data_IF_607116372775
#
_entry.id   IF_607116372775
#
_cell.length_a   1.000
_cell.length_b   1.000
_cell.length_c   1.000
_cell.angle_alpha   90.00
_cell.angle_beta   90.00
_cell.angle_gamma   90.00
#
_symmetry.space_group_name_H-M   'P 1'
#
loop_
_entity.id
_entity.type
_entity.pdbx_description
1 polymer ?
#
# COMPACT_ATOMS: atom_id res chain seq x y z
N UNK A 1 -13.07 -12.13 -3.75
CA UNK A 1 -13.42 -11.83 -2.60
C UNK A 1 -12.49 -10.90 -2.06
N UNK A 2 -11.38 -11.05 -2.06
CA UNK A 2 -10.04 -9.97 -1.82
C UNK A 2 -10.29 -8.90 -2.69
N UNK A 3 -10.81 -8.57 -4.04
CA UNK A 3 -10.72 -7.69 -4.71
C UNK A 3 -11.88 -6.95 -3.74
N UNK A 4 -12.95 -7.85 -3.84
CA UNK A 4 -14.06 -6.62 -2.95
C UNK A 4 -13.72 -6.23 -1.38
N UNK A 5 -12.94 -6.72 -0.94
CA UNK A 5 -12.45 -6.34 0.17
C UNK A 5 -11.58 -5.02 0.16
N UNK A 6 -10.12 -5.57 -0.70
CA UNK A 6 -9.51 -4.14 -1.10
C UNK A 6 -10.93 -3.17 -1.45
N UNK A 7 -11.59 -3.10 -2.57
CA UNK A 7 -12.77 -1.76 -2.71
C UNK A 7 -12.81 -1.21 -1.56
N UNK A 8 -13.36 -2.06 -0.38
CA UNK A 8 -14.35 -1.68 1.02
C UNK A 8 -13.33 -0.64 1.33
N UNK A 9 -12.12 -1.36 1.48
CA UNK A 9 -11.15 -0.52 2.22
C UNK A 9 -10.49 0.81 1.67
N UNK A 10 -10.41 0.64 0.36
CA UNK A 10 -10.48 2.09 -0.60
C UNK A 10 -11.05 2.94 -0.49
N UNK A 11 -12.61 2.49 -0.66
CA UNK A 11 -13.67 3.72 -0.04
C UNK A 11 -13.90 4.39 1.03
N UNK A 12 -13.33 2.96 2.51
CA UNK A 12 -13.39 3.96 3.82
C UNK A 12 -12.01 4.78 4.11
N UNK A 13 -10.55 4.22 3.38
CA UNK A 13 -9.90 5.06 3.05
C UNK A 13 -10.58 6.45 2.52
N UNK A 14 -10.90 6.47 1.50
CA UNK A 14 -11.03 7.94 0.84
C UNK A 14 -11.88 8.74 1.69
N UNK A 15 -13.05 8.11 2.34
CA UNK A 15 -14.32 8.71 3.15
C UNK A 15 -13.28 9.22 4.38
N UNK A 16 -12.64 8.27 4.94
CA UNK A 16 -11.90 9.07 6.29
C UNK A 16 -11.35 10.57 5.95
N UNK A 17 -10.17 10.16 4.59
CA UNK A 17 -9.64 11.64 4.51
C UNK A 17 -10.32 12.56 4.00
N UNK A 18 -11.57 12.34 3.33
CA UNK A 18 -12.02 13.69 3.16
C UNK A 18 -13.17 14.05 4.48
N UNK A 19 -13.50 12.92 5.45
CA UNK A 19 -13.63 13.14 6.56
C UNK A 19 -13.21 14.47 7.68
N UNK A 20 -11.58 14.06 7.29
CA UNK A 20 -10.53 14.76 8.25
C UNK A 20 -10.50 16.51 7.11
N UNK A 21 -10.68 16.35 6.12
CA UNK A 21 -10.53 17.56 5.56
C UNK A 21 -11.71 18.23 5.59
N UNK A 22 -13.09 17.55 5.65
CA UNK A 22 -14.24 18.50 6.24
C UNK A 22 -14.35 18.88 7.66
N UNK A 23 -13.33 18.16 8.42
CA UNK A 23 -13.22 18.31 9.88
C UNK A 23 -12.90 19.73 10.00
N UNK A 24 -11.31 19.40 9.37
CA UNK A 24 -10.89 20.97 9.32
C UNK A 24 -12.09 22.14 9.13
N UNK A 25 -12.52 22.44 7.72
CA UNK A 25 -12.85 23.43 7.84
C UNK A 25 -14.26 23.71 8.78
N UNK A 26 -14.61 22.70 9.58
CA UNK A 26 -15.83 22.68 10.21
C UNK A 26 -14.66 23.11 12.01
N UNK A 27 -13.88 22.99 12.33
CA UNK A 27 -13.28 23.38 13.20
C UNK A 27 -12.94 24.82 13.19
N UNK A 28 -12.27 25.01 11.99
CA UNK A 28 -12.05 26.69 11.41
C UNK A 28 -13.51 27.07 12.18
N UNK A 29 -14.37 27.01 11.23
CA UNK A 29 -15.93 27.76 11.53
C UNK A 29 -16.26 28.01 12.85
N UNK A 30 -15.89 26.76 13.65
CA UNK A 30 -16.17 27.11 14.96
C UNK A 30 -15.13 28.16 15.91
N UNK A 31 -14.13 27.98 15.41
CA UNK A 31 -13.22 28.77 16.35
C UNK A 31 -13.21 29.93 15.80
N UNK A 32 -13.96 30.70 14.99
CA UNK A 32 -14.60 32.35 14.54
C UNK A 32 -16.00 32.97 14.60
N UNK A 33 -16.48 31.81 14.96
CA UNK A 33 -17.79 31.42 15.73
C UNK A 33 -18.95 31.57 14.41
N UNK A 34 -18.61 30.57 12.97
CA UNK A 34 -19.42 30.70 12.43
C UNK A 34 -20.24 29.54 12.33
N UNK A 35 -21.37 29.88 12.59
CA UNK A 35 -22.22 28.25 12.16
C UNK A 35 -22.26 27.79 11.21
N UNK A 36 -22.11 26.37 11.42
CA UNK A 36 -22.19 25.33 10.50
C UNK A 36 -24.11 24.88 10.35
N UNK A 37 -24.88 24.85 9.68
CA UNK A 37 -26.33 24.28 9.20
C UNK A 37 -25.76 22.71 9.77
N UNK A 38 -24.64 22.14 8.95
CA UNK A 38 -24.93 20.62 8.66
C UNK A 38 -23.42 20.24 8.26
N UNK A 39 -23.05 19.40 8.88
CA UNK A 39 -21.53 18.66 9.01
C UNK A 39 -21.97 17.11 8.27
N UNK A 40 -21.71 16.68 7.38
CA UNK A 40 -22.00 15.68 6.92
C UNK A 40 -20.73 14.49 6.28
N UNK A 41 -20.54 13.34 6.47
CA UNK A 41 -19.69 12.56 5.85
C UNK A 41 -20.50 11.82 4.91
N UNK A 42 -20.03 11.59 3.35
CA UNK A 42 -20.97 11.32 2.05
C UNK A 42 -21.82 11.84 1.89
N UNK A 43 -22.39 12.04 0.62
CA UNK A 43 -23.31 12.31 0.25
C UNK A 43 -25.25 11.46 0.26
N UNK A 44 -25.62 12.50 0.74
CA UNK A 44 -27.44 11.73 0.85
C UNK A 44 -28.07 12.23 -0.36
N UNK A 45 -28.14 11.59 -1.50
CA UNK A 45 -29.25 12.20 -2.61
C UNK A 45 -30.33 11.73 -2.17
N UNK A 46 -30.79 12.67 -2.66
CA UNK A 46 -32.70 12.67 -2.80
C UNK A 46 -33.28 12.13 -3.53
N UNK A 47 -34.25 10.66 -3.25
CA UNK A 47 -34.38 9.97 -3.92
C UNK A 47 -36.23 10.42 -4.17
N UNK A 48 -37.00 10.38 -5.51
CA UNK A 48 -38.09 11.22 -5.74
C UNK A 48 -39.44 9.45 -5.91
N UNK A 49 -39.98 9.56 -4.63
CA UNK A 49 -41.07 8.99 -4.50
C UNK A 49 -42.58 9.32 -4.52
N UNK A 50 -42.67 9.10 -5.76
CA UNK A 50 -44.35 9.89 -6.65
C UNK A 50 -43.95 11.78 -5.89
N UNK A 51 -44.95 12.21 -5.16
CA UNK A 51 -44.72 13.48 -4.22
C UNK A 51 -43.78 13.69 -3.29
N UNK A 52 -43.39 12.60 -2.54
CA UNK A 52 -42.26 12.90 -1.42
C UNK A 52 -41.01 12.54 -1.76
N UNK A 53 -39.63 13.40 -1.55
CA UNK A 53 -38.52 13.46 -1.46
C UNK A 53 -37.88 13.30 -0.19
N UNK A 54 -37.10 11.62 -0.47
CA UNK A 54 -36.62 11.02 0.50
C UNK A 54 -35.31 11.20 0.41
N UNK A 55 -34.06 11.89 1.64
CA UNK A 55 -32.97 11.97 1.05
C UNK A 55 -32.41 10.12 1.67
N UNK A 56 -31.70 9.61 1.15
CA UNK A 56 -30.69 8.18 1.29
C UNK A 56 -29.31 8.54 2.33
N UNK A 57 -30.05 8.91 3.55
CA UNK A 57 -29.05 8.93 4.26
C UNK A 57 -28.95 7.69 5.22
N UNK A 58 -28.01 7.07 6.35
CA UNK A 58 -27.84 6.40 7.17
C UNK A 58 -28.12 6.45 8.24
N UNK A 59 -27.70 7.92 8.70
CA UNK A 59 -28.16 8.24 10.04
C UNK A 59 -28.19 9.94 10.33
N UNK A 60 -28.53 10.63 10.78
CA UNK A 60 -28.40 12.12 11.24
C UNK A 60 -28.82 12.30 12.71
N UNK A 61 -28.15 13.31 13.28
CA UNK A 61 -28.77 14.01 14.74
C UNK A 61 -28.36 15.15 14.44
N UNK A 62 -28.71 16.23 15.62
CA UNK A 62 -28.81 17.68 15.35
C UNK A 62 -28.31 17.89 16.89
N UNK A 63 -27.22 18.76 17.28
CA UNK A 63 -26.69 19.02 18.43
C UNK A 63 -26.25 20.51 18.11
N UNK A 64 -26.18 21.42 18.90
CA UNK A 64 -25.38 23.04 19.19
C UNK A 64 -25.89 23.28 17.78
N UNK A 65 -27.14 23.43 17.20
CA UNK A 65 -27.55 24.15 16.29
C UNK A 65 -26.78 23.43 14.80
N UNK A 66 -26.14 22.29 14.99
CA UNK A 66 -25.70 21.90 13.62
C UNK A 66 -26.24 20.46 13.63
N UNK A 67 -26.65 20.22 12.52
CA UNK A 67 -27.24 18.39 12.33
C UNK A 67 -25.47 17.96 11.49
N UNK A 68 -25.73 16.56 11.99
CA UNK A 68 -24.34 16.17 11.66
C UNK A 68 -25.31 14.24 11.16
N UNK A 69 -24.49 13.65 10.30
CA UNK A 69 -25.00 13.06 9.32
C UNK A 69 -24.58 12.31 8.83
N UNK A 70 -24.48 10.91 8.10
CA UNK A 70 -24.03 9.92 7.16
C UNK A 70 -24.65 9.97 6.30
N UNK A 71 -24.11 10.21 4.50
CA UNK A 71 -25.37 9.92 3.78
C UNK A 71 -24.77 8.19 3.02
N UNK A 72 -25.88 8.11 2.19
CA UNK A 72 -25.43 6.74 1.44
C UNK A 72 -24.75 6.66 0.71
N UNK A 73 -24.03 7.72 -0.04
CA UNK A 73 -22.60 7.53 -0.68
C UNK A 73 -21.30 7.96 0.23
N UNK A 74 -20.68 7.18 0.23
CA UNK A 74 -19.50 7.40 1.36
C UNK A 74 -18.51 7.99 0.38
N UNK A 75 -18.64 8.46 -0.87
CA UNK A 75 -17.53 9.08 -1.59
C UNK A 75 -17.84 10.67 -1.54
N UNK A 76 -17.33 11.07 -0.65
CA UNK A 76 -17.37 12.56 -0.34
C UNK A 76 -17.78 13.05 1.15
N UNK A 77 -18.18 14.65 1.83
CA UNK A 77 -18.58 14.95 2.65
C UNK A 77 -18.72 16.37 2.05
N UNK A 78 -19.37 17.30 3.39
CA UNK A 78 -19.83 18.60 3.13
C UNK A 78 -20.12 19.48 4.15
N UNK A 79 -19.48 20.61 4.70
CA UNK A 79 -19.55 21.90 5.84
C UNK A 79 -20.50 22.52 5.17
N UNK A 80 -21.60 22.58 5.58
CA UNK A 80 -22.48 23.50 4.80
C UNK A 80 -22.46 24.88 5.99
N UNK A 81 -21.68 25.81 5.84
CA UNK A 81 -21.22 27.22 6.12
C UNK A 81 -22.59 28.44 6.41
N UNK A 82 -22.92 28.65 7.13
CA UNK A 82 -23.92 29.86 7.32
C UNK A 82 -23.47 31.04 6.58
N UNK A 83 -23.85 31.40 5.44
CA UNK A 83 -23.59 33.10 4.75
C UNK A 83 -22.49 32.83 4.01
N UNK A 84 -21.95 31.53 3.25
CA UNK A 84 -21.41 31.34 2.61
C UNK A 84 -22.02 31.58 0.93
N UNK A 85 -22.92 31.23 1.06
CA UNK A 85 -23.67 31.06 -0.77
C UNK A 85 -23.72 32.70 -0.80
N UNK A 86 -23.31 33.56 -1.96
CA UNK A 86 -23.22 34.95 -2.00
C UNK A 86 -24.61 35.00 -3.05
N UNK A 87 -25.62 34.28 -3.55
CA UNK A 87 -26.68 34.06 -3.85
C UNK A 87 -28.05 34.26 -2.90
N UNK A 88 -27.71 34.04 -2.04
CA UNK A 88 -29.28 33.84 -0.50
C UNK A 88 -28.34 35.58 -0.12
N UNK A 89 -29.89 35.99 0.71
CA UNK A 89 -30.22 37.21 1.71
C UNK A 89 -28.77 36.95 1.99
N UNK A 90 -28.14 37.97 2.56
CA UNK A 90 -27.40 38.39 3.63
C UNK A 90 -28.05 38.79 4.75
N UNK A 91 -28.45 38.18 5.95
CA UNK A 91 -28.52 38.69 7.41
C UNK A 91 -27.51 39.34 8.18
N UNK A 92 -26.18 39.15 7.29
CA UNK A 92 -24.92 40.29 7.88
C UNK A 92 -24.68 39.58 9.44
N UNK A 93 -25.48 38.92 9.83
CA UNK A 93 -25.33 38.64 11.51
C UNK A 93 -24.02 38.47 12.05
N UNK A 94 -23.34 38.24 13.20
CA UNK A 94 -22.27 38.26 13.44
C UNK A 94 -21.37 36.40 12.69
N UNK A 95 -22.88 35.78 13.18
CA UNK A 95 -22.14 33.94 12.69
C UNK A 95 -22.15 33.68 11.30
N UNK A 96 -22.21 34.67 10.43
CA UNK A 96 -22.19 34.72 8.72
C UNK A 96 -20.60 34.39 8.77
N UNK A 97 -20.55 33.48 7.31
CA UNK A 97 -19.32 33.44 7.16
C UNK A 97 -18.67 34.95 6.33
N UNK A 98 -19.40 35.76 5.49
CA UNK A 98 -19.37 36.53 4.40
C UNK A 98 -19.45 38.05 5.68
N UNK A 99 -19.37 37.66 6.97
CA UNK A 99 -19.42 38.54 7.87
C UNK A 99 -18.32 39.39 8.78
N UNK A 100 -17.08 37.84 7.98
CA UNK A 100 -15.69 37.39 9.13
C UNK A 100 -15.02 38.47 8.23
N UNK A 101 -13.40 38.55 8.61
CA UNK A 101 -13.12 39.40 8.82
C UNK A 101 -11.90 38.34 7.43
N UNK A 102 -11.23 39.42 6.29
CA UNK A 102 -10.76 38.47 5.22
C UNK A 102 -10.29 37.07 5.60
N UNK A 103 -9.28 37.83 6.29
CA UNK A 103 -7.78 36.45 6.94
C UNK A 103 -9.13 35.65 7.43
N UNK A 104 -10.22 35.38 8.24
CA UNK A 104 -10.47 34.87 8.91
C UNK A 104 -11.39 34.12 7.73
N UNK A 105 -11.59 34.38 6.68
CA UNK A 105 -12.12 33.55 5.73
C UNK A 105 -11.32 32.58 4.94
N UNK A 106 -10.50 33.20 4.28
CA UNK A 106 -9.07 32.54 4.28
C UNK A 106 -8.74 31.33 5.09
N UNK A 107 -8.60 31.44 6.16
CA UNK A 107 -8.36 30.40 7.45
C UNK A 107 -9.12 29.29 6.77
N UNK A 108 -10.48 29.45 6.81
CA UNK A 108 -11.49 28.93 7.19
C UNK A 108 -11.55 27.75 5.79
N UNK A 109 -11.20 28.58 4.52
CA UNK A 109 -10.69 28.26 3.02
C UNK A 109 -9.81 27.21 2.95
N UNK A 110 -8.76 27.34 3.82
CA UNK A 110 -7.54 26.47 3.85
C UNK A 110 -7.43 25.32 4.98
N UNK A 111 -8.44 25.66 5.89
CA UNK A 111 -8.27 24.47 6.56
C UNK A 111 -8.85 23.05 6.72
N UNK A 112 -9.68 22.93 5.82
CA UNK A 112 -9.22 21.37 5.18
C UNK A 112 -8.50 20.88 4.69
N UNK A 113 -7.45 21.28 3.51
CA UNK A 113 -6.56 20.83 2.90
C UNK A 113 -4.91 20.96 4.20
N UNK A 114 -5.20 22.00 4.92
CA UNK A 114 -3.70 22.07 6.06
C UNK A 114 -4.17 21.01 6.75
N UNK A 115 -5.77 20.64 7.27
CA UNK A 115 -5.75 19.31 8.07
C UNK A 115 -4.91 18.22 7.67
N UNK A 116 -5.65 18.03 5.98
CA UNK A 116 -5.26 16.74 5.31
C UNK A 116 -3.36 16.82 5.59
N UNK A 117 -2.94 17.86 5.48
CA UNK A 117 -1.13 17.72 5.45
C UNK A 117 -0.76 17.38 6.85
N UNK A 118 -1.61 17.98 8.17
CA UNK A 118 -1.55 17.62 9.52
C UNK A 118 -1.84 15.90 9.14
N UNK A 119 -2.54 15.46 9.28
CA UNK A 119 -3.21 13.89 8.93
C UNK A 119 -1.86 13.32 8.03
N UNK A 120 -1.64 13.58 7.24
CA UNK A 120 -0.43 12.87 6.50
C UNK A 120 1.18 12.61 7.02
N UNK A 121 1.42 13.83 7.64
CA UNK A 121 2.50 13.97 8.65
C UNK A 121 2.27 12.62 9.73
N UNK A 122 1.28 13.14 10.06
CA UNK A 122 0.90 12.04 11.61
C UNK A 122 0.75 10.37 10.94
N UNK A 123 0.55 10.01 9.62
CA UNK A 123 -0.05 9.14 9.35
C UNK A 123 1.04 8.28 8.63
N UNK A 124 2.54 9.09 8.35
CA UNK A 124 3.71 8.82 7.69
C UNK A 124 4.59 8.12 9.28
N UNK A 125 4.10 9.48 10.18
CA UNK A 125 4.95 9.08 11.42
C UNK A 125 4.49 7.68 12.80
N UNK A 126 3.29 7.52 12.14
CA UNK A 126 2.54 6.31 12.56
C UNK A 126 3.23 4.73 11.68
N UNK A 127 2.89 4.89 10.67
CA UNK A 127 3.58 4.21 9.55
C UNK A 127 5.08 3.48 9.65
N UNK A 128 6.28 4.55 9.78
CA UNK A 128 7.80 4.70 10.47
C UNK A 128 7.76 4.15 11.68
N UNK A 129 6.70 4.36 12.29
CA UNK A 129 7.01 3.71 13.97
C UNK A 129 6.61 2.09 13.97
N UNK A 130 6.07 1.60 13.53
CA UNK A 130 5.62 0.67 13.27
C UNK A 130 6.71 -0.40 12.80
N UNK A 131 7.34 0.59 11.62
CA UNK A 131 8.45 -0.23 10.87
C UNK A 131 8.07 -1.13 9.61
N UNK A 132 8.76 -1.24 8.62
CA UNK A 132 8.53 -1.62 7.65
C UNK A 132 9.34 -3.43 8.31
N UNK A 133 8.88 -4.81 7.53
CA UNK A 133 9.20 -5.83 7.48
C UNK A 133 10.36 -6.05 6.34
N UNK A 134 11.81 -5.74 6.56
CA UNK A 134 12.61 -5.92 5.58
C UNK A 134 13.39 -7.31 5.56
N UNK A 135 12.92 -7.85 3.95
CA UNK A 135 13.49 -9.32 3.97
C UNK A 135 14.88 -9.20 3.88
N UNK A 136 15.39 -9.52 4.73
CA UNK A 136 17.22 -9.64 5.00
C UNK A 136 17.52 -10.32 3.67
N UNK A 137 18.90 -10.20 2.88
CA UNK A 137 19.19 -10.42 1.73
C UNK A 137 20.16 -12.09 1.66
N UNK A 138 19.28 -12.95 2.61
CA UNK A 138 19.57 -14.10 2.77
C UNK A 138 18.83 -15.14 1.93
N UNK A 139 19.70 -15.69 1.57
CA UNK A 139 19.93 -16.70 0.02
C UNK A 139 19.37 -17.88 0.75
N UNK A 140 18.11 -18.10 0.30
CA UNK A 140 17.39 -19.30 0.20
C UNK A 140 17.45 -20.29 -1.04
N UNK A 141 17.69 -19.90 -2.55
CA UNK A 141 18.28 -21.35 -3.57
C UNK A 141 19.19 -20.46 -4.02
N UNK A 142 19.81 -21.12 -4.79
CA UNK A 142 20.96 -20.88 -5.66
C UNK A 142 20.23 -21.90 -6.85
N UNK A 143 20.68 -20.95 -7.72
CA UNK A 143 20.35 -21.78 -9.01
C UNK A 143 21.87 -22.85 -9.58
N UNK A 144 20.97 -24.00 -10.05
CA UNK A 144 22.15 -24.82 -10.45
C UNK A 144 23.35 -24.26 -11.60
N UNK A 145 24.64 -24.10 -12.01
CA UNK A 145 25.23 -23.39 -12.71
C UNK A 145 25.15 -21.92 -13.03
N UNK A 146 24.13 -21.14 -12.47
CA UNK A 146 24.34 -19.62 -12.17
C UNK A 146 25.22 -19.07 -11.90
N UNK A 147 25.80 -17.35 -12.15
CA UNK A 147 27.04 -17.10 -11.63
C UNK A 147 26.97 -16.87 -9.91
N UNK A 148 25.91 -17.09 -9.04
CA UNK A 148 25.96 -16.94 -7.80
C UNK A 148 26.81 -18.78 -7.18
N UNK A 149 26.13 -19.50 -8.07
CA UNK A 149 26.23 -20.95 -7.78
C UNK A 149 28.12 -21.43 -7.65
N UNK A 150 28.38 -20.91 -9.22
CA UNK A 150 29.75 -20.82 -9.75
C UNK A 150 31.00 -20.24 -8.55
N UNK A 151 30.37 -18.94 -8.54
CA UNK A 151 30.90 -18.17 -7.01
C UNK A 151 31.79 -18.92 -5.53
N UNK A 152 30.55 -19.74 -5.52
CA UNK A 152 30.35 -20.79 -3.97
C UNK A 152 29.48 -20.04 -2.87
N UNK A 153 28.67 -18.77 -3.52
CA UNK A 153 27.36 -18.73 -2.74
C UNK A 153 26.40 -19.99 -2.48
N UNK A 154 26.09 -20.39 -1.35
CA UNK A 154 25.43 -21.16 -0.64
C UNK A 154 24.34 -20.67 -0.16
N UNK A 155 23.15 -21.83 0.03
CA UNK A 155 21.70 -21.48 0.51
C UNK A 155 22.30 -21.49 2.13
N UNK A 156 21.87 -20.09 2.97
CA UNK A 156 21.58 -19.91 3.86
C UNK A 156 22.64 -18.24 4.40
N UNK A 157 23.42 -18.39 3.28
CA UNK A 157 24.44 -17.37 2.95
C UNK A 157 24.03 -15.80 3.29
N UNK A 158 24.19 -14.75 3.98
CA UNK A 158 23.74 -13.37 3.60
C UNK A 158 24.35 -12.43 3.15
N UNK A 159 24.32 -12.03 1.85
CA UNK A 159 24.83 -11.08 1.39
C UNK A 159 24.71 -9.38 2.00
N UNK A 160 25.90 -8.88 2.57
CA UNK A 160 25.88 -7.82 3.35
C UNK A 160 26.10 -6.62 2.95
N UNK A 161 26.91 -6.62 1.76
CA UNK A 161 27.34 -5.52 0.90
C UNK A 161 28.18 -5.75 -0.55
N UNK A 162 27.16 -4.70 -1.48
CA UNK A 162 27.91 -5.09 -2.68
C UNK A 162 28.32 -3.77 -3.20
N UNK A 163 29.64 -4.47 -3.33
CA UNK A 163 30.41 -3.09 -4.47
C UNK A 163 30.63 -1.99 -3.22
N UNK A 164 30.95 -2.50 -2.44
CA UNK A 164 31.50 -1.62 -0.89
C UNK A 164 30.29 -1.20 -0.21
N UNK A 165 28.94 -1.14 -0.64
CA UNK A 165 27.93 -0.58 -0.27
C UNK A 165 27.12 -1.60 0.43
N UNK A 166 26.98 -0.49 1.52
CA UNK A 166 25.63 -2.09 2.38
C UNK A 166 24.35 -2.49 1.92
N UNK A 167 24.06 -3.97 1.93
CA UNK A 167 22.58 -3.77 1.01
C UNK A 167 22.14 -4.93 2.33
N UNK A 168 20.63 -4.35 2.97
CA UNK A 168 20.22 -4.41 3.97
C UNK A 168 18.56 -5.46 3.40
N UNK A 169 18.22 -5.50 2.23
CA UNK A 169 17.21 -5.85 2.11
C UNK A 169 17.54 -7.10 0.68
N UNK A 170 16.51 -7.85 0.53
CA UNK A 170 16.64 -8.96 -0.57
C UNK A 170 16.18 -8.46 -2.25
N UNK A 171 15.51 -7.78 -1.93
CA UNK A 171 14.67 -6.80 -2.91
C UNK A 171 15.82 -5.86 -3.65
N UNK A 172 16.64 -4.89 -2.46
CA UNK A 172 17.55 -3.81 -2.81
C UNK A 172 18.60 -4.47 -3.89
N UNK A 173 19.16 -5.74 -3.16
CA UNK A 173 19.75 -6.34 -4.05
C UNK A 173 19.50 -7.07 -5.56
N UNK A 174 18.35 -7.66 -5.26
CA UNK A 174 17.76 -8.17 -6.41
C UNK A 174 17.66 -6.74 -7.77
N UNK A 175 16.84 -5.83 -7.26
CA UNK A 175 17.17 -4.45 -8.24
C UNK A 175 18.54 -4.09 -8.71
N UNK A 176 19.07 -3.93 -7.80
CA UNK A 176 20.71 -3.45 -8.11
C UNK A 176 21.73 -4.08 -9.01
N UNK A 177 21.11 -5.56 -8.76
CA UNK A 177 21.58 -6.54 -10.03
C UNK A 177 21.10 -6.43 -11.59
N UNK A 178 19.67 -6.46 -11.21
CA UNK A 178 19.20 -6.12 -12.32
C UNK A 178 19.67 -4.84 -13.14
N UNK A 179 19.60 -3.97 -12.31
CA UNK A 179 19.85 -2.12 -13.40
C UNK A 179 21.37 -2.05 -14.16
N UNK A 180 22.48 -3.26 -13.49
CA UNK A 180 23.74 -2.69 -14.18
C UNK A 180 23.56 -3.07 -15.65
N UNK A 181 24.75 -2.46 -16.14
CA UNK A 181 25.16 -2.74 -17.57
C UNK A 181 25.65 -4.02 -17.55
N UNK A 182 25.25 -5.01 -19.14
CA UNK A 182 25.80 -6.11 -19.20
C UNK A 182 27.10 -5.81 -19.20
N UNK A 183 27.68 -7.51 -18.46
CA UNK A 183 28.78 -7.72 -19.03
C UNK A 183 29.77 -7.08 -17.23
N UNK A 184 29.37 -6.30 -16.90
CA UNK A 184 29.76 -6.05 -15.39
C UNK A 184 29.82 -7.12 -14.39
N UNK A 185 30.92 -6.71 -13.53
CA UNK A 185 31.38 -7.70 -12.28
C UNK A 185 31.13 -6.80 -11.23
N UNK A 186 30.38 -7.60 -10.25
CA UNK A 186 30.50 -7.42 -8.82
C UNK A 186 31.08 -7.86 -8.16
N UNK A 187 31.55 -7.41 -6.66
CA UNK A 187 31.81 -7.86 -5.31
C UNK A 187 30.94 -7.71 -4.47
N UNK A 188 30.54 -9.13 -3.69
CA UNK A 188 29.69 -9.28 -3.12
C UNK A 188 30.42 -9.74 -2.17
N UNK A 189 30.46 -8.88 -0.17
CA UNK A 189 30.69 -9.75 0.50
C UNK A 189 29.38 -10.63 1.54
N UNK A 190 29.80 -11.23 1.58
CA UNK A 190 28.89 -12.61 1.74
C UNK A 190 29.74 -13.25 3.34
N UNK A 191 28.62 -13.40 4.26
CA UNK A 191 28.21 -13.67 5.61
C UNK A 191 27.97 -15.27 5.73
N UNK A 192 28.45 -16.54 5.77
CA UNK A 192 27.87 -17.75 6.12
C UNK A 192 26.86 -17.95 7.78
N UNK A 193 25.90 -18.98 7.53
CA UNK A 193 25.78 -19.33 8.96
C UNK A 193 26.26 -19.31 10.01
N UNK A 194 27.71 -19.96 9.79
CA UNK A 194 28.55 -19.93 10.76
C UNK A 194 29.47 -18.55 11.13
N UNK A 195 29.09 -17.56 10.25
CA UNK A 195 29.39 -15.97 10.75
C UNK A 195 31.04 -15.48 9.91
N UNK A 196 31.59 -16.76 9.48
CA UNK A 196 32.90 -16.34 8.23
C UNK A 196 32.17 -15.51 6.93
N UNK A 197 33.18 -14.78 6.69
CA UNK A 197 32.71 -13.46 5.69
C UNK A 197 33.94 -13.41 4.97
N UNK A 198 33.34 -13.67 3.86
CA UNK A 198 33.97 -13.59 2.52
C UNK A 198 33.65 -12.71 1.31
N UNK A 199 34.65 -12.47 0.47
CA UNK A 199 34.29 -11.26 -0.80
C UNK A 199 34.36 -12.62 -2.11
N UNK A 200 33.46 -12.14 -2.81
CA UNK A 200 33.35 -12.99 -3.99
C UNK A 200 32.72 -12.01 -5.24
N UNK A 201 33.63 -12.20 -6.53
CA UNK A 201 33.00 -11.52 -7.54
C UNK A 201 32.35 -12.68 -7.91
N UNK A 202 31.37 -12.05 -8.90
CA UNK A 202 30.13 -12.18 -9.37
C UNK A 202 30.09 -11.34 -11.08
N UNK A 203 30.03 -12.27 -12.04
CA UNK A 203 29.42 -11.50 -13.14
C UNK A 203 27.69 -11.88 -13.37
N UNK A 204 26.74 -10.84 -13.14
CA UNK A 204 25.65 -11.34 -13.50
C UNK A 204 25.35 -11.76 -14.82
N UNK A 205 24.53 -12.73 -15.24
CA UNK A 205 23.67 -12.90 -16.68
C UNK A 205 22.19 -12.49 -16.96
N UNK A 206 21.58 -12.19 -17.87
CA UNK A 206 20.54 -12.00 -18.38
C UNK A 206 19.42 -12.91 -17.91
N UNK A 207 18.15 -12.74 -17.07
CA UNK A 207 17.33 -13.05 -16.12
C UNK A 207 16.57 -14.03 -17.49
N UNK A 208 16.43 -15.62 -17.53
CA UNK A 208 15.40 -15.84 -18.58
C UNK A 208 13.77 -15.78 -18.67
N UNK A 209 13.81 -14.86 -17.32
CA UNK A 209 12.56 -13.87 -17.50
C UNK A 209 12.41 -12.78 -17.98
N UNK A 210 13.08 -12.31 -18.53
CA UNK A 210 13.19 -10.47 -19.29
C UNK A 210 13.60 -9.54 -18.16
N UNK A 211 13.82 -10.11 -16.85
CA UNK A 211 13.89 -8.95 -15.53
C UNK A 211 14.81 -8.10 -15.02
N UNK A 212 16.00 -8.27 -16.55
CA UNK A 212 16.99 -7.72 -16.22
C UNK A 212 17.99 -8.53 -15.80
N UNK A 213 19.30 -8.56 -15.20
CA UNK A 213 20.37 -9.23 -15.32
C UNK A 213 20.01 -10.18 -13.63
N UNK A 214 20.58 -11.16 -13.53
CA UNK A 214 20.79 -12.18 -12.27
C UNK A 214 22.17 -12.36 -12.20
N UNK A 215 21.99 -12.70 -10.60
CA UNK A 215 22.89 -13.92 -10.51
C UNK A 215 22.34 -15.32 -9.77
N UNK A 216 21.08 -15.28 -10.30
CA UNK A 216 20.93 -16.66 -9.58
C UNK A 216 20.26 -17.14 -8.12
N UNK A 217 20.12 -15.97 -7.48
CA UNK A 217 19.90 -16.39 -6.45
C UNK A 217 18.16 -15.97 -5.67
N UNK A 218 17.44 -16.82 -5.06
CA UNK A 218 16.20 -16.46 -4.72
C UNK A 218 16.65 -16.23 -3.13
N UNK A 219 15.46 -15.44 -2.32
CA UNK A 219 15.48 -15.18 -1.18
C UNK A 219 14.84 -16.56 -0.05
N UNK A 220 14.92 -17.08 0.79
CA UNK A 220 14.74 -17.87 1.75
C UNK A 220 13.06 -17.56 1.59
N UNK A 221 12.92 -19.48 1.02
CA UNK A 221 11.99 -19.77 0.58
C UNK A 221 10.21 -18.96 1.16
N UNK A 222 9.19 -18.32 0.17
CA UNK A 222 8.40 -17.55 0.86
C UNK A 222 7.77 -19.12 1.62
N UNK A 223 7.44 -18.63 2.89
CA UNK A 223 6.49 -19.64 3.47
C UNK A 223 5.34 -19.47 3.04
N UNK A 224 4.65 -20.66 2.44
CA UNK A 224 3.20 -20.36 2.04
C UNK A 224 2.15 -20.23 3.31
N UNK A 225 2.08 -18.80 3.20
CA UNK A 225 1.16 -17.81 4.10
C UNK A 225 -0.39 -18.25 3.84
N UNK A 226 -0.67 -18.01 2.56
CA UNK A 226 -1.74 -18.19 1.77
C UNK A 226 -2.23 -18.87 0.59
N UNK A 227 -3.16 -19.32 -0.36
CA UNK A 227 -3.23 -19.96 -1.33
C UNK A 227 -4.93 -20.02 -1.02
N UNK A 228 -5.38 -19.41 -2.75
CA UNK A 228 -7.00 -20.17 -2.42
C UNK A 228 -7.11 -21.50 -2.97
N UNK A 229 -8.19 -22.41 -2.30
CA UNK A 229 -8.71 -23.56 -2.08
C UNK A 229 -8.95 -24.21 -3.26
N UNK A 230 -9.14 -23.17 -4.25
CA UNK A 230 -9.31 -23.90 -5.68
C UNK A 230 -8.55 -23.96 -6.77
N UNK A 231 -7.06 -23.30 -6.58
CA UNK A 231 -5.53 -23.34 -7.09
C UNK A 231 -5.46 -24.59 -6.76
N UNK A 232 -4.31 -24.37 -8.51
CA UNK A 232 -3.49 -25.29 -8.89
C UNK A 232 -2.78 -25.60 -6.99
N UNK A 233 -2.16 -24.86 -6.94
CA UNK A 233 -1.33 -25.13 -5.38
C UNK A 233 -1.98 -26.36 -4.31
N UNK A 234 -3.26 -25.96 -4.07
CA UNK A 234 -4.15 -26.56 -3.56
C UNK A 234 -4.74 -27.90 -3.22
N UNK A 235 -4.54 -28.06 -5.01
CA UNK A 235 -4.53 -29.60 -5.96
C UNK A 235 -3.14 -30.49 -5.92
N UNK A 236 -2.30 -29.73 -5.66
CA UNK A 236 -0.94 -30.03 -5.62
C UNK A 236 -0.93 -29.99 -3.87
N UNK A 237 -1.86 -30.28 -3.29
CA UNK A 237 -1.27 -30.42 -1.63
C UNK A 237 -0.51 -29.63 -0.57
N UNK A 238 -0.60 -28.32 -1.46
CA UNK A 238 1.11 -27.04 -0.97
C UNK A 238 -0.43 -26.41 0.24
N UNK A 239 0.27 -26.77 1.67
CA UNK A 239 -0.73 -26.07 2.84
C UNK A 239 0.37 -24.89 3.17
N UNK A 240 -0.34 -24.14 4.13
CA UNK A 240 0.22 -22.77 4.78
C UNK A 240 1.19 -23.36 5.75
N UNK A 241 1.87 -22.86 5.54
CA UNK A 241 3.67 -23.40 6.39
C UNK A 241 4.09 -24.09 5.45
N UNK A 242 4.14 -24.55 4.49
CA UNK A 242 4.57 -24.96 3.39
C UNK A 242 6.00 -24.33 3.00
N UNK A 243 7.39 -24.85 3.33
CA UNK A 243 8.31 -24.04 2.54
C UNK A 243 8.65 -24.49 1.11
N UNK A 244 8.41 -23.42 0.22
CA UNK A 244 8.94 -24.01 -1.29
C UNK A 244 10.26 -23.89 -1.80
N UNK A 245 10.77 -25.72 -1.61
CA UNK A 245 12.27 -25.14 -1.85
C UNK A 245 12.67 -25.71 -3.42
N UNK A 246 11.91 -25.43 -4.25
CA UNK A 246 12.15 -25.78 -5.37
C UNK A 246 10.88 -25.22 -6.66
N UNK A 247 10.91 -24.36 -7.36
CA UNK A 247 10.03 -24.77 -8.44
C UNK A 247 10.66 -24.81 -9.47
N UNK A 248 10.51 -25.90 -10.66
CA UNK A 248 10.83 -26.49 -12.25
C UNK A 248 9.74 -25.61 -13.04
N UNK A 249 10.59 -24.89 -13.89
CA UNK A 249 9.29 -24.73 -15.02
C UNK A 249 10.01 -25.45 -16.30
N UNK A 250 8.88 -25.51 -17.27
CA UNK A 250 9.50 -25.79 -18.67
C UNK A 250 8.65 -25.06 -19.60
N UNK A 251 9.22 -24.63 -20.76
CA UNK A 251 9.06 -24.15 -21.91
C UNK A 251 7.39 -24.54 -22.53
N UNK A 252 6.39 -24.32 -22.55
CA UNK A 252 5.63 -24.85 -23.31
C UNK A 252 4.65 -23.78 -24.72
N UNK A 253 4.58 -24.25 -25.63
CA UNK A 253 3.99 -23.35 -26.64
C UNK A 253 2.58 -23.71 -27.10
N UNK A 254 1.94 -22.89 -26.58
CA UNK A 254 0.39 -22.69 -27.27
C UNK A 254 0.35 -21.70 -28.32
N UNK A 255 -0.58 -22.38 -29.24
CA UNK A 255 -0.64 -21.42 -30.70
C UNK A 255 0.58 -20.91 -30.89
N UNK A 256 0.62 -19.35 -31.66
CA UNK A 256 2.29 -18.82 -31.74
C UNK A 256 3.04 -18.48 -30.94
N UNK A 257 2.63 -18.28 -28.98
CA UNK A 257 3.57 -17.80 -28.33
C UNK A 257 4.25 -18.68 -27.27
N UNK A 258 5.18 -18.73 -27.25
CA UNK A 258 5.47 -19.27 -25.93
C UNK A 258 6.11 -18.94 -24.39
N UNK A 259 4.97 -19.87 -23.25
CA UNK A 259 4.82 -19.81 -22.43
C UNK A 259 5.78 -20.27 -21.17
N UNK A 260 5.89 -20.11 -20.52
CA UNK A 260 6.66 -20.62 -19.07
C UNK A 260 5.51 -21.14 -18.35
N UNK A 261 5.65 -22.64 -17.89
CA UNK A 261 4.54 -23.48 -17.18
C UNK A 261 5.54 -23.79 -15.92
N UNK A 262 5.03 -24.21 -15.11
CA UNK A 262 5.17 -24.49 -14.13
C UNK A 262 5.42 -25.87 -13.64
N UNK A 263 6.49 -27.27 -14.10
CA UNK A 263 6.48 -28.20 -14.15
C UNK A 263 6.15 -29.02 -12.65
N UNK A 264 6.87 -28.49 -11.85
CA UNK A 264 6.89 -29.17 -10.37
C UNK A 264 7.21 -28.33 -9.20
N UNK A 265 6.85 -28.93 -8.13
CA UNK A 265 7.13 -27.83 -7.23
C UNK A 265 7.40 -28.65 -5.46
N UNK A 266 8.76 -28.43 -5.34
CA UNK A 266 9.23 -28.97 -4.27
C UNK A 266 8.88 -28.72 -2.92
N UNK A 267 8.42 -28.91 -1.83
CA UNK A 267 8.17 -28.48 -0.50
C UNK A 267 8.75 -29.20 0.66
N UNK A 268 8.98 -28.81 1.37
CA UNK A 268 9.38 -29.16 2.72
C UNK A 268 8.26 -28.93 3.60
N UNK A 269 7.59 -29.96 4.04
CA UNK A 269 6.35 -29.72 5.45
C UNK A 269 7.15 -29.09 6.32
N UNK A 270 6.94 -28.07 7.19
CA UNK A 270 7.43 -27.43 8.29
C UNK A 270 6.80 -28.00 9.46
N UNK A 271 7.17 -29.20 10.25
CA UNK A 271 6.84 -29.65 11.06
C UNK A 271 6.91 -28.51 12.61
N UNK A 272 6.48 -27.40 12.59
CA UNK A 272 6.45 -26.59 13.59
C UNK A 272 5.19 -26.62 14.65
N UNK A 273 5.18 -27.36 15.55
CA UNK A 273 3.83 -27.64 16.58
C UNK A 273 3.79 -25.84 17.04
#
# INVERSE_FOLDING_TARGET
>A
MESVIAAIWVILGISFIIFIHELGHFLACRAFGIRVRRFYLGFAPKIRIGKKVIPLKIFSFKRGGTEYGVGLVLFGGFVDVEGQDPTKPRKGAPWEFLSKKPWQRAVVLVAGSAMNAVSAFLFFAVAFSIGVRLTRPVVGLVDVGAPAWRAGIQPGDEITEMNGQPVREFLELATNIALLPEGSEVELTVRSPDGAVRKVRVKPVADPLGRGLTIGVMPVAPIVEKFEADSAAAKAGINRGDIITAISFYDRIVGKRRQVAIKDVRRLRTILS
#
